data_IF_943623742764
#
_entry.id   IF_943623742764
#
_cell.length_a   1.000
_cell.length_b   1.000
_cell.length_c   1.000
_cell.angle_alpha   90.00
_cell.angle_beta   90.00
_cell.angle_gamma   90.00
#
_symmetry.space_group_name_H-M   'P 1'
#
loop_
_entity.id
_entity.type
_entity.pdbx_description
1 polymer ?
#
# COMPACT_ATOMS: atom_id res chain seq x y z
N UNK A 1 -27.25 8.72 1.37
CA UNK A 1 -26.63 8.04 2.54
C UNK A 1 -24.92 8.76 3.18
N UNK A 2 -25.43 8.55 4.19
CA UNK A 2 -24.52 8.91 5.14
C UNK A 2 -22.90 8.18 5.48
N UNK A 3 -21.86 8.23 5.35
CA UNK A 3 -20.56 7.54 5.08
C UNK A 3 -20.37 7.59 7.07
N UNK A 4 -20.49 6.65 7.44
CA UNK A 4 -20.23 6.35 8.75
C UNK A 4 -18.46 6.63 8.91
N UNK A 5 -18.04 5.26 8.14
CA UNK A 5 -16.31 5.84 8.27
C UNK A 5 -15.95 5.42 7.27
N UNK A 6 -14.99 5.64 6.73
CA UNK A 6 -13.67 5.11 5.43
C UNK A 6 -12.23 4.90 6.06
N UNK A 7 -11.97 3.82 5.22
CA UNK A 7 -10.03 3.25 5.85
C UNK A 7 -9.91 3.75 4.06
N UNK A 8 -8.63 3.92 3.83
CA UNK A 8 -7.30 4.00 2.52
C UNK A 8 -7.19 2.52 2.61
N UNK A 9 -7.18 1.68 1.23
CA UNK A 9 -6.97 -0.04 1.64
C UNK A 9 -6.18 -0.37 0.42
N UNK A 10 -4.78 -0.85 0.31
CA UNK A 10 -3.85 -1.09 -0.12
C UNK A 10 -4.16 -2.14 -1.19
N UNK A 11 -3.96 -2.35 -2.25
CA UNK A 11 -3.43 -3.01 -3.78
C UNK A 11 -3.81 -4.05 -3.35
N UNK A 12 -3.03 -4.57 -2.08
CA UNK A 12 -3.43 -6.31 -1.75
C UNK A 12 -4.92 -6.63 -1.01
N UNK A 13 -5.60 -5.37 -0.55
CA UNK A 13 -6.34 -5.74 0.37
C UNK A 13 -7.39 -5.58 -0.42
N UNK A 14 -7.50 -4.31 -1.56
CA UNK A 14 -8.08 -4.63 -2.99
C UNK A 14 -8.07 -5.57 -3.85
N UNK A 15 -7.05 -6.30 -4.10
CA UNK A 15 -7.06 -7.29 -4.37
C UNK A 15 -8.29 -8.70 -4.01
N UNK A 16 -7.81 -8.63 -2.72
CA UNK A 16 -8.14 -10.07 -1.94
C UNK A 16 -9.90 -9.59 -2.14
N UNK A 17 -10.47 -8.10 -1.53
CA UNK A 17 -11.78 -8.38 -2.12
C UNK A 17 -12.44 -8.37 -3.02
N UNK A 18 -11.88 -7.71 -4.69
CA UNK A 18 -12.05 -8.02 -5.39
C UNK A 18 -12.37 -9.76 -5.72
N UNK A 19 -11.66 -10.60 -5.43
CA UNK A 19 -10.94 -12.15 -5.60
C UNK A 19 -12.50 -12.96 -4.60
N UNK A 20 -12.44 -12.49 -3.57
CA UNK A 20 -13.71 -12.68 -3.14
C UNK A 20 -14.81 -12.62 -3.77
N UNK A 21 -15.47 -11.25 -4.16
CA UNK A 21 -16.75 -10.82 -5.17
C UNK A 21 -16.62 -11.90 -6.73
N UNK A 22 -15.51 -12.22 -6.87
CA UNK A 22 -15.70 -12.98 -8.60
C UNK A 22 -16.21 -14.32 -7.92
N UNK A 23 -15.74 -14.48 -6.88
CA UNK A 23 -16.17 -16.28 -6.22
C UNK A 23 -17.72 -15.90 -6.42
N UNK A 24 -18.50 -15.01 -5.29
CA UNK A 24 -19.97 -14.78 -5.71
C UNK A 24 -20.68 -14.41 -6.01
N UNK A 25 -19.91 -13.64 -7.47
CA UNK A 25 -20.28 -13.43 -8.60
C UNK A 25 -19.88 -12.90 -9.74
N UNK A 26 -20.59 -12.98 -10.89
CA UNK A 26 -19.85 -12.12 -11.89
C UNK A 26 -19.49 -10.87 -11.99
N UNK A 27 -18.02 -10.41 -11.91
CA UNK A 27 -17.71 -9.14 -11.80
C UNK A 27 -18.10 -7.90 -13.26
N UNK A 28 -18.16 -6.77 -12.96
CA UNK A 28 -18.35 -6.07 -13.84
C UNK A 28 -17.55 -5.73 -14.76
N UNK A 29 -17.29 -5.21 -15.94
CA UNK A 29 -15.94 -4.63 -16.81
C UNK A 29 -15.20 -3.95 -16.16
N UNK A 30 -15.68 -3.03 -15.01
CA UNK A 30 -14.08 -2.18 -14.81
C UNK A 30 -14.23 -2.59 -12.93
N UNK A 31 -14.62 -3.79 -12.98
CA UNK A 31 -14.28 -4.47 -11.75
C UNK A 31 -13.28 -5.89 -12.53
N UNK A 32 -13.28 -6.03 -13.36
CA UNK A 32 -12.13 -7.65 -14.30
C UNK A 32 -11.32 -6.48 -14.27
N UNK A 33 -11.37 -5.54 -14.96
CA UNK A 33 -10.01 -4.89 -15.47
C UNK A 33 -9.12 -4.10 -14.16
N UNK A 34 -9.97 -4.10 -12.92
CA UNK A 34 -9.02 -3.37 -11.60
C UNK A 34 -8.33 -4.72 -10.88
N UNK A 35 -9.27 -6.09 -11.22
CA UNK A 35 -8.67 -7.10 -10.77
C UNK A 35 -7.39 -7.62 -11.28
N UNK A 36 -7.53 -7.41 -12.69
CA UNK A 36 -6.14 -7.38 -14.08
C UNK A 36 -5.21 -6.71 -13.59
N UNK A 37 -5.48 -5.53 -13.20
CA UNK A 37 -4.38 -4.42 -12.87
C UNK A 37 -3.88 -4.88 -11.42
N UNK A 38 -5.03 -5.41 -10.71
CA UNK A 38 -4.14 -5.79 -9.10
C UNK A 38 -3.04 -6.96 -8.89
N UNK A 39 -3.71 -8.46 -10.02
CA UNK A 39 -2.96 -9.17 -10.24
C UNK A 39 -1.60 -9.16 -10.66
N UNK A 40 -1.42 -8.01 -11.55
CA UNK A 40 0.03 -7.81 -12.24
C UNK A 40 0.72 -6.72 -11.31
N UNK A 41 -0.08 -6.36 -10.57
CA UNK A 41 0.82 -4.99 -10.35
C UNK A 41 0.97 -5.40 -8.19
N UNK A 42 0.20 -5.63 -7.65
CA UNK A 42 0.31 -6.62 -6.51
C UNK A 42 1.41 -7.34 -6.15
N UNK A 43 2.73 -7.00 -5.71
CA UNK A 43 3.73 -7.45 -5.79
C UNK A 43 4.10 -8.81 -4.56
N UNK A 44 3.24 -7.79 -3.10
CA UNK A 44 3.08 -8.67 -1.75
C UNK A 44 1.73 -9.46 -1.83
N UNK A 45 2.09 -10.36 -0.49
CA UNK A 45 1.12 -11.51 -0.02
C UNK A 45 0.29 -10.56 1.00
N UNK A 46 -0.43 -10.97 1.99
CA UNK A 46 -1.35 -10.29 2.74
C UNK A 46 -0.34 -10.31 4.37
N UNK A 47 0.54 -11.17 4.10
CA UNK A 47 1.15 -11.33 5.25
C UNK A 47 2.52 -10.68 5.74
N UNK A 48 3.12 -10.18 4.05
CA UNK A 48 3.98 -9.20 4.41
C UNK A 48 3.49 -7.62 4.06
N UNK A 49 2.02 -7.51 3.34
CA UNK A 49 1.98 -6.57 3.92
C UNK A 49 1.42 -6.19 5.22
N UNK A 50 0.86 -7.10 6.15
CA UNK A 50 0.69 -6.50 7.69
C UNK A 50 1.95 -6.58 8.32
N UNK A 51 2.45 -7.48 7.67
CA UNK A 51 4.04 -7.01 8.66
C UNK A 51 4.50 -5.25 8.00
N UNK A 52 4.75 -4.90 7.16
CA UNK A 52 5.23 -3.73 6.27
C UNK A 52 4.46 -3.00 7.13
N UNK A 53 3.07 -3.02 7.06
CA UNK A 53 2.56 -1.98 7.75
C UNK A 53 2.56 -1.60 9.14
N UNK A 54 2.66 -2.77 9.72
CA UNK A 54 3.01 -2.46 11.41
C UNK A 54 4.50 -2.19 11.50
N UNK A 55 5.52 -2.29 10.67
CA UNK A 55 6.80 -1.78 10.92
C UNK A 55 6.89 -0.12 10.48
N UNK A 56 6.21 0.38 9.41
CA UNK A 56 5.23 1.69 8.90
C UNK A 56 4.96 2.56 10.18
N UNK A 57 3.85 2.09 10.96
CA UNK A 57 3.13 2.51 11.89
C UNK A 57 3.98 2.71 12.97
N UNK A 58 5.14 1.84 13.38
CA UNK A 58 5.80 2.56 14.30
C UNK A 58 7.19 3.71 14.03
N UNK A 59 6.71 4.09 12.96
CA UNK A 59 7.55 5.53 12.89
C UNK A 59 6.63 6.97 12.76
N UNK A 60 5.26 6.33 13.52
CA UNK A 60 4.63 7.06 14.09
C UNK A 60 4.36 8.89 13.86
N UNK A 61 4.83 9.05 12.72
CA UNK A 61 4.66 10.19 11.79
C UNK A 61 4.20 10.32 10.48
N UNK A 62 3.79 8.84 10.20
CA UNK A 62 3.19 8.67 8.48
C UNK A 62 1.72 8.45 9.17
N UNK A 63 0.83 9.23 7.84
CA UNK A 63 -0.61 9.10 8.06
C UNK A 63 -0.77 7.52 7.02
N UNK A 64 -2.27 7.11 7.61
CA UNK A 64 -2.72 5.83 6.64
C UNK A 64 -2.24 5.42 5.59
N UNK A 65 -2.49 7.05 4.64
CA UNK A 65 -2.85 7.18 3.27
C UNK A 65 -1.19 7.24 3.11
N UNK A 66 -0.04 7.30 3.39
CA UNK A 66 0.69 7.73 3.00
C UNK A 66 2.03 6.05 3.59
N UNK A 67 1.37 5.09 4.01
CA UNK A 67 1.70 3.87 5.10
C UNK A 67 1.46 3.55 3.70
N UNK A 68 -0.05 2.90 2.66
CA UNK A 68 -0.77 2.66 2.15
C UNK A 68 0.00 2.67 0.94
N UNK A 69 0.26 4.04 0.35
CA UNK A 69 1.12 4.54 -0.70
C UNK A 69 2.51 3.88 -0.52
N UNK A 70 3.31 3.71 0.34
CA UNK A 70 4.62 3.06 0.64
C UNK A 70 4.34 1.41 0.34
N UNK A 71 3.36 0.74 0.71
CA UNK A 71 3.13 -0.17 0.64
C UNK A 71 2.80 -0.86 -0.79
N UNK A 72 2.14 0.11 -1.54
CA UNK A 72 1.63 -0.07 -3.33
C UNK A 72 2.96 -0.17 -4.18
N UNK A 73 3.31 1.37 -3.80
CA UNK A 73 4.50 1.29 -4.72
C UNK A 73 6.01 0.63 -4.53
N UNK A 74 6.28 0.19 -3.04
CA UNK A 74 7.59 -0.46 -2.52
C UNK A 74 8.89 0.92 -3.18
N UNK A 75 8.87 1.95 -2.40
CA UNK A 75 10.12 2.29 -2.81
C UNK A 75 11.48 2.03 -2.82
N UNK A 76 12.28 1.43 -3.81
CA UNK A 76 13.60 0.44 -2.92
C UNK A 76 15.19 1.89 -2.61
N UNK A 77 14.64 2.91 -2.93
CA UNK A 77 15.40 4.14 -2.76
C UNK A 77 15.02 5.23 -2.54
N UNK A 78 15.95 6.70 -1.59
CA UNK A 78 15.59 7.36 -1.61
C UNK A 78 15.09 8.62 -2.35
N UNK A 79 15.71 7.98 -4.01
CA UNK A 79 14.90 8.65 -5.37
C UNK A 79 13.13 8.51 -5.53
N UNK A 80 13.00 7.15 -5.36
CA UNK A 80 11.52 6.68 -5.01
C UNK A 80 10.73 6.92 -4.32
N UNK A 81 11.37 7.35 -3.22
CA UNK A 81 10.62 7.38 -2.07
C UNK A 81 10.13 9.22 -1.65
N UNK A 82 11.17 10.36 -2.18
CA UNK A 82 11.19 11.50 -2.51
C UNK A 82 9.88 11.61 -3.59
N UNK A 83 10.34 10.67 -4.63
CA UNK A 83 8.91 10.96 -5.71
C UNK A 83 7.55 10.53 -5.51
N UNK A 84 7.55 9.66 -4.21
CA UNK A 84 6.29 9.04 -3.69
C UNK A 84 5.89 10.19 -2.97
N UNK A 85 6.65 11.08 -2.40
CA UNK A 85 6.34 12.14 -0.86
C UNK A 85 6.70 13.50 -1.82
N UNK A 86 6.55 13.83 -3.01
CA UNK A 86 7.01 15.18 -3.44
C UNK A 86 5.99 16.11 -3.31
N UNK A 87 4.52 15.77 -2.96
CA UNK A 87 3.28 16.52 -2.83
C UNK A 87 2.91 16.72 -1.26
N UNK A 88 3.47 15.30 -0.71
CA UNK A 88 2.78 15.37 1.06
C UNK A 88 3.77 16.49 1.52
N UNK A 89 2.89 16.73 2.73
CA UNK A 89 2.96 17.70 4.06
C UNK A 89 4.13 17.25 4.72
N UNK A 90 4.36 15.97 5.17
CA UNK A 90 5.26 15.06 5.89
C UNK A 90 6.80 15.49 6.23
N UNK A 91 7.36 15.56 7.15
CA UNK A 91 8.81 16.24 7.18
C UNK A 91 9.68 14.61 7.91
N UNK A 92 10.18 14.17 7.35
CA UNK A 92 10.96 12.95 7.37
C UNK A 92 12.15 13.15 7.48
N UNK A 93 13.07 12.70 8.74
CA UNK A 93 14.44 12.74 8.88
C UNK A 93 14.97 11.82 7.48
N UNK A 94 16.59 12.05 7.63
CA UNK A 94 17.34 11.02 7.01
C UNK A 94 16.86 9.80 7.32
N UNK A 95 17.40 9.36 9.01
CA UNK A 95 17.17 8.17 9.51
C UNK A 95 15.47 7.37 9.34
N UNK A 96 14.57 8.57 9.65
CA UNK A 96 12.74 7.92 9.02
C UNK A 96 13.34 7.37 7.93
N UNK A 97 13.48 8.23 6.47
CA UNK A 97 13.75 7.89 5.06
C UNK A 97 14.67 6.37 5.28
N UNK A 98 15.58 6.43 5.57
CA UNK A 98 16.55 5.04 5.44
C UNK A 98 15.64 4.01 6.44
N UNK A 99 15.23 4.25 7.41
CA UNK A 99 14.19 3.22 7.47
C UNK A 99 13.29 2.61 6.68
N UNK A 100 12.56 3.73 6.34
CA UNK A 100 11.42 3.52 5.43
C UNK A 100 11.63 2.30 4.31
N UNK A 101 13.04 2.57 3.69
CA UNK A 101 13.52 1.77 3.07
C UNK A 101 14.33 0.51 2.97
N UNK A 102 14.66 0.57 4.44
CA UNK A 102 14.79 -0.99 4.67
C UNK A 102 14.21 -1.51 5.29
N UNK A 103 12.76 -1.22 5.67
CA UNK A 103 11.35 -1.95 5.80
C UNK A 103 11.39 -2.31 4.82
N UNK A 104 10.76 -2.08 3.47
CA UNK A 104 10.66 -2.50 2.57
C UNK A 104 11.55 -3.46 1.81
N UNK A 105 12.82 -2.98 1.62
CA UNK A 105 14.08 -3.89 0.90
C UNK A 105 13.84 -5.31 1.91
N UNK A 106 13.48 -5.23 2.90
CA UNK A 106 13.98 -6.53 3.74
C UNK A 106 12.71 -7.10 4.13
N UNK A 107 11.32 -6.81 3.56
CA UNK A 107 10.03 -7.72 3.60
C UNK A 107 9.25 -7.81 2.29
N UNK A 108 10.04 -6.57 1.29
CA UNK A 108 9.36 -7.52 0.11
C UNK A 108 10.31 -8.03 -1.00
N UNK A 109 10.74 -9.86 -0.66
CA UNK A 109 11.24 -10.66 -0.95
C UNK A 109 10.43 -11.50 -2.14
#
# INVERSE_FOLDING_TARGET
>A
MEVKNEKFVSWVEAKNILVKKEKEKELGYEQKNSLEYLRKFCKLTEKEESEIREELKKIGKLSEKQIVNIINFLPKNLDELRILFADERVVLSEDEKNKIIEIVKNKAK
#
